data_IF_048147425008
#
_entry.id   IF_048147425008
#
_cell.length_a   1.000
_cell.length_b   1.000
_cell.length_c   1.000
_cell.angle_alpha   90.00
_cell.angle_beta   90.00
_cell.angle_gamma   90.00
#
_symmetry.space_group_name_H-M   'P 1'
#
loop_
_entity.id
_entity.type
_entity.pdbx_description
1 polymer ?
#
# COMPACT_ATOMS: atom_id res chain seq x y z
N UNK A 1 -0.73 -21.16 -10.40
CA UNK A 1 0.64 -20.16 -10.27
C UNK A 1 1.79 -21.04 -10.05
N UNK A 2 2.52 -20.08 -11.13
CA UNK A 2 4.47 -20.54 -10.77
C UNK A 2 4.64 -20.22 -9.45
N UNK A 3 5.65 -21.33 -8.65
CA UNK A 3 5.94 -21.18 -7.58
C UNK A 3 6.69 -20.04 -7.23
N UNK A 4 7.72 -19.99 -8.14
CA UNK A 4 8.95 -19.02 -8.30
C UNK A 4 7.88 -17.40 -8.22
N UNK A 5 7.01 -16.91 -9.35
CA UNK A 5 5.93 -15.96 -9.19
C UNK A 5 6.10 -15.27 -7.67
N UNK A 6 4.97 -16.34 -6.95
CA UNK A 6 4.54 -16.32 -5.80
C UNK A 6 5.98 -15.70 -4.79
N UNK A 7 6.86 -16.88 -4.86
CA UNK A 7 7.83 -16.48 -4.24
C UNK A 7 8.37 -14.78 -4.26
N UNK A 8 8.60 -14.20 -5.41
CA UNK A 8 9.05 -12.92 -5.91
C UNK A 8 7.82 -11.76 -5.65
N UNK A 9 6.48 -12.03 -4.64
CA UNK A 9 5.65 -11.43 -4.91
C UNK A 9 5.44 -11.34 -3.68
N UNK A 10 5.63 -12.21 -2.90
CA UNK A 10 5.52 -12.64 -1.15
C UNK A 10 6.93 -12.27 -0.91
N UNK A 11 7.97 -12.30 -1.19
CA UNK A 11 9.11 -11.30 -0.76
C UNK A 11 8.97 -9.85 -0.83
N UNK A 12 8.97 -10.04 -2.19
CA UNK A 12 8.77 -8.04 -1.91
C UNK A 12 7.72 -7.46 -1.27
N UNK A 13 6.38 -8.41 -0.26
CA UNK A 13 5.47 -7.75 -0.20
C UNK A 13 6.28 -7.66 1.59
N UNK A 14 6.62 -8.89 2.02
CA UNK A 14 7.25 -9.40 2.99
C UNK A 14 8.10 -7.97 3.25
N UNK A 15 9.44 -7.68 2.46
CA UNK A 15 9.99 -6.69 3.00
C UNK A 15 9.53 -5.41 2.63
N UNK A 16 8.60 -4.97 2.33
CA UNK A 16 7.71 -4.25 2.13
C UNK A 16 6.99 -3.46 3.55
N UNK A 17 6.22 -5.01 4.55
CA UNK A 17 5.60 -4.48 5.31
C UNK A 17 7.15 -4.42 6.85
N UNK A 18 7.61 -5.07 6.71
CA UNK A 18 9.08 -5.11 7.09
C UNK A 18 9.63 -3.40 7.55
N UNK A 19 9.89 -3.19 6.39
CA UNK A 19 10.27 -1.62 6.30
C UNK A 19 9.54 -0.73 6.81
N UNK A 20 8.44 -0.93 6.26
CA UNK A 20 7.37 0.15 7.13
C UNK A 20 6.45 -0.12 8.08
N UNK A 21 6.95 -0.97 8.80
CA UNK A 21 6.73 -1.82 10.17
C UNK A 21 7.78 -1.09 11.32
N UNK A 22 9.09 -1.18 10.93
CA UNK A 22 10.03 -1.02 11.50
C UNK A 22 10.51 0.87 11.87
N UNK A 23 9.59 1.55 10.16
CA UNK A 23 9.30 2.94 10.58
C UNK A 23 8.26 3.39 11.13
N UNK A 24 6.87 2.73 11.61
CA UNK A 24 6.10 2.87 12.06
C UNK A 24 6.02 2.52 13.86
N UNK A 25 7.23 2.00 14.43
CA UNK A 25 7.74 1.32 15.76
C UNK A 25 7.86 2.82 16.68
N UNK A 26 7.96 4.08 16.05
CA UNK A 26 7.49 5.64 16.39
C UNK A 26 6.01 5.97 16.18
N UNK A 27 4.87 5.30 15.73
CA UNK A 27 4.23 5.65 16.16
C UNK A 27 3.14 5.32 17.87
N UNK A 28 4.28 5.17 18.74
CA UNK A 28 4.10 4.50 19.79
C UNK A 28 4.38 5.91 20.31
N UNK A 29 5.29 6.49 20.21
CA UNK A 29 5.76 8.26 21.12
C UNK A 29 4.84 8.95 20.78
N UNK A 30 5.80 9.55 21.94
CA UNK A 30 4.62 11.05 22.60
C UNK A 30 4.56 12.07 21.51
N UNK A 31 5.26 12.11 20.41
CA UNK A 31 4.80 13.03 19.75
C UNK A 31 3.47 12.51 18.77
N UNK A 32 3.32 11.32 18.14
CA UNK A 32 2.07 10.56 17.45
C UNK A 32 1.07 11.10 18.76
N UNK A 33 1.25 10.92 19.83
CA UNK A 33 -0.14 11.35 21.06
C UNK A 33 -0.09 12.56 21.07
N UNK A 34 0.69 13.40 21.17
CA UNK A 34 0.13 15.57 20.85
C UNK A 34 -0.36 15.53 19.74
N UNK A 35 -0.15 14.67 18.44
CA UNK A 35 -1.20 15.35 17.32
C UNK A 35 -2.47 15.32 17.28
N UNK A 36 -2.99 16.39 16.85
CA UNK A 36 -4.62 16.59 17.02
C UNK A 36 -5.13 15.10 15.77
N UNK A 37 -6.01 14.18 16.10
CA UNK A 37 -6.29 13.29 15.38
C UNK A 37 -7.89 13.40 14.70
N UNK A 38 -8.43 13.16 13.87
CA UNK A 38 -9.71 13.11 13.29
C UNK A 38 -10.55 11.82 14.56
N UNK A 39 -12.20 12.47 14.73
CA UNK A 39 -12.49 10.81 15.21
C UNK A 39 -12.68 9.98 14.65
N UNK A 40 -12.62 10.15 12.80
CA UNK A 40 -12.84 8.39 12.41
C UNK A 40 -11.30 8.09 12.28
N UNK A 41 -10.59 7.95 13.01
CA UNK A 41 -9.20 7.36 13.15
C UNK A 41 -9.77 6.03 13.30
N UNK A 42 -9.15 4.93 13.04
CA UNK A 42 -9.64 3.63 13.61
C UNK A 42 -8.45 3.26 14.99
N UNK A 43 -9.06 1.89 15.32
CA UNK A 43 -8.44 2.00 16.70
C UNK A 43 -6.53 1.61 16.22
N UNK A 44 -5.74 1.89 17.29
CA UNK A 44 -4.33 1.72 16.60
C UNK A 44 -3.94 0.59 16.15
N UNK A 45 -4.76 -0.76 16.73
CA UNK A 45 -4.50 -1.95 16.38
C UNK A 45 -4.96 -2.16 14.99
N UNK A 46 -6.20 -2.00 14.60
CA UNK A 46 -6.69 -2.03 13.09
C UNK A 46 -5.69 -2.19 12.67
N UNK A 47 -4.58 -1.26 11.96
CA UNK A 47 -3.47 -1.14 11.19
C UNK A 47 -2.51 -2.41 11.18
N UNK A 48 -1.72 -2.96 11.91
CA UNK A 48 -1.46 -4.38 12.16
C UNK A 48 -2.19 -5.49 11.94
N UNK A 49 -3.59 -5.36 11.91
CA UNK A 49 -4.28 -6.37 11.47
C UNK A 49 -4.34 -6.64 9.66
N UNK A 50 -4.91 -4.92 9.65
CA UNK A 50 -5.39 -5.22 7.32
C UNK A 50 -3.65 -5.44 7.12
N UNK A 51 -3.03 -4.34 7.47
CA UNK A 51 -1.98 -4.16 6.77
C UNK A 51 -1.32 -6.04 5.92
N UNK A 52 -1.31 -6.77 7.16
CA UNK A 52 -1.24 -7.84 6.52
C UNK A 52 -1.54 -9.19 5.74
N UNK A 53 -2.98 -8.97 5.98
CA UNK A 53 -4.14 -9.58 4.89
C UNK A 53 -4.06 -8.65 3.40
N UNK A 54 -3.65 -6.93 3.52
CA UNK A 54 -3.45 -6.45 2.26
C UNK A 54 -2.18 -6.87 1.63
N UNK A 55 -0.98 -7.40 2.34
CA UNK A 55 0.41 -7.98 2.09
C UNK A 55 0.43 -8.96 0.82
N UNK A 56 -0.25 -10.23 2.29
CA UNK A 56 -1.24 -11.49 1.25
C UNK A 56 -1.79 -11.30 -0.03
N UNK A 57 -3.00 -10.60 0.17
CA UNK A 57 -4.01 -10.41 -1.63
C UNK A 57 -2.88 -9.66 -2.44
N UNK A 58 -2.51 -8.54 -1.91
CA UNK A 58 -0.75 -8.20 -3.14
C UNK A 58 -0.33 -9.08 -3.90
N UNK A 59 0.43 -9.97 -2.81
CA UNK A 59 1.47 -10.93 -3.49
C UNK A 59 0.50 -12.37 -4.73
N UNK A 60 -0.62 -12.78 -3.80
CA UNK A 60 -1.20 -13.77 -4.44
C UNK A 60 -2.18 -13.51 -5.94
N UNK A 61 -2.53 -11.67 -5.76
CA UNK A 61 -3.21 -11.78 -6.68
C UNK A 61 -2.47 -11.17 -7.84
N UNK A 62 -1.45 -10.60 -7.76
CA UNK A 62 -0.28 -9.82 -8.51
C UNK A 62 0.49 -10.94 -8.99
N UNK A 63 0.88 -12.35 -8.03
CA UNK A 63 1.55 -13.46 -8.80
C UNK A 63 0.53 -14.23 -9.67
N UNK A 64 -0.54 -14.43 -9.57
CA UNK A 64 -1.38 -15.03 -10.55
C UNK A 64 -1.70 -13.95 -11.55
N UNK A 65 -1.78 -12.27 -11.53
CA UNK A 65 -1.66 -11.39 -13.10
C UNK A 65 -0.64 -11.72 -13.42
N UNK A 66 0.49 -11.88 -13.26
CA UNK A 66 1.55 -11.94 -14.02
C UNK A 66 2.05 -13.66 -14.44
N UNK A 67 1.99 -14.35 -13.92
CA UNK A 67 1.62 -15.72 -14.42
C UNK A 67 0.43 -15.71 -15.40
N UNK A 68 -0.61 -15.23 -15.66
CA UNK A 68 -1.82 -15.55 -16.36
C UNK A 68 -1.33 -14.60 -18.13
N UNK A 69 -0.87 -13.21 -17.69
CA UNK A 69 -0.53 -12.23 -18.16
C UNK A 69 1.08 -13.44 -19.71
N UNK A 70 1.93 -13.75 -18.83
CA UNK A 70 2.83 -14.41 -19.49
C UNK A 70 2.24 -15.70 -20.42
N UNK A 71 1.46 -16.40 -19.80
CA UNK A 71 0.59 -17.71 -20.30
C UNK A 71 -0.17 -16.83 -21.53
N UNK A 72 -0.57 -16.30 -21.95
CA UNK A 72 -1.30 -15.46 -22.19
C UNK A 72 -0.29 -14.78 -23.60
N UNK A 73 0.89 -14.62 -23.35
CA UNK A 73 1.86 -14.26 -24.38
C UNK A 73 1.75 -13.17 -24.58
N UNK A 74 1.28 -12.17 -22.58
CA UNK A 74 1.17 -10.91 -22.89
C UNK A 74 2.56 -10.37 -22.48
N UNK A 75 4.19 -10.69 -22.24
CA UNK A 75 4.74 -10.58 -21.88
C UNK A 75 4.88 -8.98 -21.64
N UNK A 76 5.11 -8.02 -22.38
CA UNK A 76 5.12 -6.39 -22.10
C UNK A 76 4.30 -5.88 -20.78
N UNK A 77 2.66 -6.76 -21.58
CA UNK A 77 2.01 -6.21 -20.07
C UNK A 77 2.06 -6.58 -18.51
N UNK A 78 2.92 -7.63 -18.46
CA UNK A 78 3.36 -8.46 -17.23
C UNK A 78 4.45 -8.18 -16.54
N UNK A 79 5.27 -7.49 -17.78
CA UNK A 79 6.44 -6.31 -16.94
C UNK A 79 5.51 -5.19 -16.98
N UNK A 80 5.14 -4.52 -17.93
CA UNK A 80 4.32 -2.96 -16.78
C UNK A 80 3.77 -3.34 -15.37
N UNK A 81 2.94 -4.42 -15.71
CA UNK A 81 2.27 -4.98 -14.05
C UNK A 81 3.32 -5.16 -13.09
N UNK A 82 4.82 -5.38 -13.36
CA UNK A 82 5.71 -6.15 -12.16
C UNK A 82 6.53 -4.60 -11.98
N UNK A 83 6.43 -3.95 -12.97
CA UNK A 83 6.72 -2.71 -12.72
C UNK A 83 5.95 -1.78 -11.55
N UNK A 84 4.87 -1.08 -12.29
CA UNK A 84 3.86 -0.91 -11.71
C UNK A 84 3.81 -1.14 -10.01
N UNK A 85 3.81 -2.94 -9.68
CA UNK A 85 3.53 -3.17 -8.38
C UNK A 85 5.11 -2.76 -7.75
N UNK A 86 6.19 -2.79 -8.15
CA UNK A 86 7.32 -2.63 -7.71
C UNK A 86 7.61 -1.20 -7.46
N UNK A 87 6.95 0.07 -8.07
CA UNK A 87 6.86 1.24 -7.64
C UNK A 87 5.79 1.22 -6.28
N UNK A 88 4.62 0.85 -7.00
CA UNK A 88 3.79 0.69 -5.19
C UNK A 88 4.33 0.57 -3.96
N UNK A 89 4.74 -0.90 -4.34
CA UNK A 89 5.47 -0.98 -2.91
C UNK A 89 6.51 -0.10 -2.16
N UNK A 90 7.22 0.54 -3.53
CA UNK A 90 8.58 1.39 -2.64
C UNK A 90 7.35 2.95 -2.58
N UNK A 91 6.82 3.14 -2.66
CA UNK A 91 5.36 4.21 -2.25
C UNK A 91 4.89 4.05 -1.39
N UNK A 92 4.63 2.61 -1.06
CA UNK A 92 4.02 2.01 0.26
C UNK A 92 4.80 2.32 1.65
N UNK A 93 6.14 1.59 1.15
CA UNK A 93 7.13 1.70 2.30
C UNK A 93 7.60 2.88 2.33
N UNK A 94 7.84 4.13 1.60
CA UNK A 94 8.38 5.19 1.70
C UNK A 94 6.81 5.84 2.63
N UNK A 95 6.00 5.96 2.56
CA UNK A 95 4.74 6.84 3.11
C UNK A 95 5.30 6.85 4.54
N UNK A 96 5.38 5.83 5.12
CA UNK A 96 5.77 5.05 6.96
C UNK A 96 7.67 5.87 7.08
N UNK A 97 8.15 5.94 6.56
CA UNK A 97 9.18 6.98 6.60
C UNK A 97 8.08 8.36 6.53
N UNK A 98 8.51 8.49 5.63
CA UNK A 98 8.12 10.43 5.43
C UNK A 98 7.02 10.62 6.56
N UNK A 99 5.94 9.85 7.56
CA UNK A 99 5.04 10.35 8.48
C UNK A 99 5.65 9.96 9.64
N UNK A 100 6.45 9.14 9.97
CA UNK A 100 6.88 8.25 11.46
C UNK A 100 8.56 9.11 11.85
N UNK A 101 9.22 9.08 10.36
CA UNK A 101 10.73 9.35 10.57
C UNK A 101 11.13 11.22 10.23
N UNK A 102 10.41 11.61 9.01
CA UNK A 102 10.62 12.80 8.93
C UNK A 102 9.69 13.60 9.01
N UNK A 103 8.17 13.06 10.20
CA UNK A 103 7.02 14.36 10.42
C UNK A 103 6.71 14.92 9.47
N UNK A 104 6.64 15.09 8.35
CA UNK A 104 6.23 15.54 6.98
C UNK A 104 4.71 15.33 6.90
N UNK A 105 3.61 15.88 8.12
CA UNK A 105 2.29 15.61 7.54
C UNK A 105 1.92 15.90 6.30
N UNK A 106 2.25 16.89 5.95
CA UNK A 106 2.31 17.38 4.26
C UNK A 106 2.34 16.71 3.28
N UNK A 107 3.35 16.17 3.37
CA UNK A 107 4.11 15.19 2.36
C UNK A 107 3.56 13.75 2.91
N UNK A 108 3.49 13.77 3.48
CA UNK A 108 2.65 12.49 3.89
C UNK A 108 1.20 12.40 3.42
N UNK A 109 0.85 12.94 3.40
CA UNK A 109 -0.40 12.79 2.88
C UNK A 109 -0.55 12.85 1.39
N UNK A 110 0.51 13.31 0.48
CA UNK A 110 0.70 13.75 -0.86
C UNK A 110 1.27 12.02 -1.27
N UNK A 111 2.44 11.27 -0.66
CA UNK A 111 2.89 10.18 -0.65
C UNK A 111 1.44 9.19 -0.56
N UNK A 112 0.45 9.28 0.52
CA UNK A 112 -0.68 8.59 0.26
C UNK A 112 -1.55 8.58 -0.72
N UNK A 113 -1.81 9.87 -1.10
CA UNK A 113 -2.68 9.62 -2.43
C UNK A 113 -1.94 9.61 -3.52
N UNK A 114 -0.28 9.50 -3.79
CA UNK A 114 0.10 8.20 -4.78
C UNK A 114 -0.17 6.94 -4.57
N UNK A 115 0.37 6.63 -3.14
CA UNK A 115 0.06 5.31 -3.36
C UNK A 115 -1.87 4.79 -3.40
N UNK A 116 -2.21 5.95 -3.28
CA UNK A 116 -3.88 5.37 -3.61
C UNK A 116 -4.11 5.39 -5.09
N UNK A 117 -3.15 6.30 -6.26
CA UNK A 117 -3.97 6.09 -7.49
C UNK A 117 -2.88 5.18 -7.89
N UNK A 118 -2.05 4.91 -7.74
CA UNK A 118 -0.88 3.50 -7.78
C UNK A 118 -1.87 2.53 -7.48
N UNK A 119 -2.27 2.27 -5.85
CA UNK A 119 -2.97 1.00 -5.86
C UNK A 119 -4.31 0.42 -7.03
N UNK A 120 -4.99 1.81 -7.04
CA UNK A 120 -6.32 1.70 -7.74
C UNK A 120 -5.85 1.08 -9.75
N UNK A 121 -4.14 1.84 -9.86
CA UNK A 121 -4.01 1.12 -11.17
C UNK A 121 -3.72 -0.21 -11.61
N UNK A 122 -3.28 -0.23 -9.83
CA UNK A 122 -2.64 -2.04 -9.89
C UNK A 122 -4.14 -3.30 -9.82
N UNK A 123 -5.22 -2.62 -9.04
CA UNK A 123 -6.51 -3.00 -9.13
C UNK A 123 -7.36 -3.37 -10.36
N UNK A 124 -6.86 -1.99 -11.27
CA UNK A 124 -7.25 -1.95 -12.54
C UNK A 124 -6.60 -2.98 -13.25
N UNK A 125 -5.63 -3.00 -13.30
CA UNK A 125 -4.86 -3.92 -14.51
C UNK A 125 -4.90 -5.53 -14.23
N UNK A 126 -5.03 -5.92 -12.97
CA UNK A 126 -5.28 -6.77 -12.39
C UNK A 126 -6.75 -7.30 -12.48
N UNK A 127 -7.65 -6.59 -12.68
CA UNK A 127 -9.44 -6.72 -13.10
C UNK A 127 -9.17 -7.21 -14.89
N UNK A 128 -8.61 -6.39 -15.37
CA UNK A 128 -8.80 -6.15 -17.38
C UNK A 128 -7.78 -7.53 -17.69
N UNK A 129 -6.41 -8.15 -16.74
CA UNK A 129 -6.04 -9.21 -17.25
C UNK A 129 -6.70 -10.89 -16.39
N UNK A 130 -7.16 -10.48 -15.19
CA UNK A 130 -7.54 -11.74 -14.52
C UNK A 130 -9.80 -11.77 -14.15
N UNK A 131 -9.77 -10.96 -14.66
CA UNK A 131 -11.82 -10.45 -14.38
C UNK A 131 -12.19 -10.17 -12.48
N UNK A 132 -12.73 -11.19 -12.30
CA UNK A 132 -13.19 -11.08 -10.84
C UNK A 132 -12.23 -11.27 -10.10
N UNK A 133 -11.34 -12.11 -9.82
CA UNK A 133 -10.01 -12.62 -8.90
C UNK A 133 -9.25 -11.17 -9.16
N UNK A 134 -9.25 -10.41 -10.20
CA UNK A 134 -8.20 -9.20 -9.74
C UNK A 134 -8.96 -8.01 -9.12
N UNK A 135 -10.78 -8.37 -8.70
CA UNK A 135 -11.05 -7.44 -7.96
C UNK A 135 -10.86 -7.68 -6.84
N UNK A 136 -10.24 -8.82 -6.14
CA UNK A 136 -10.16 -8.47 -4.82
C UNK A 136 -8.53 -7.86 -4.04
N UNK A 137 -8.10 -6.89 -5.41
CA UNK A 137 -7.11 -5.67 -4.67
C UNK A 137 -7.97 -4.54 -4.15
N UNK A 138 -9.21 -4.48 -4.62
CA UNK A 138 -10.16 -3.14 -4.25
C UNK A 138 -10.07 -2.92 -2.86
N UNK A 139 -9.68 -4.01 -1.70
CA UNK A 139 -9.69 -3.52 -0.59
C UNK A 139 -8.50 -2.72 0.06
N UNK A 140 -7.16 -2.80 -0.95
CA UNK A 140 -6.26 -2.41 -0.71
C UNK A 140 -6.48 -0.99 -1.21
N UNK A 141 -6.92 -0.41 -2.70
CA UNK A 141 -7.48 0.36 -3.09
C UNK A 141 -7.89 1.28 -2.18
N UNK A 142 -9.02 0.93 -1.92
CA UNK A 142 -10.24 1.85 -0.65
C UNK A 142 -9.33 1.80 0.86
N UNK A 143 -8.67 1.13 1.10
CA UNK A 143 -7.44 0.98 2.18
C UNK A 143 -6.47 2.24 2.21
N UNK A 144 -5.78 2.45 1.25
CA UNK A 144 -4.80 3.85 0.90
C UNK A 144 -5.93 4.73 0.46
N UNK A 145 -7.29 4.83 -0.05
CA UNK A 145 -8.12 6.18 -0.09
C UNK A 145 -7.84 6.75 1.47
N UNK A 146 -8.78 6.02 2.51
CA UNK A 146 -8.76 5.88 3.63
C UNK A 146 -7.27 6.37 4.11
N UNK A 147 -6.54 6.32 3.92
CA UNK A 147 -5.06 6.45 4.46
C UNK A 147 -4.63 8.30 4.26
N UNK A 148 -5.33 8.18 2.88
CA UNK A 148 -5.07 9.49 2.17
C UNK A 148 -5.94 10.70 3.01
N UNK A 149 -7.06 10.06 3.35
CA UNK A 149 -8.15 10.69 3.80
C UNK A 149 -7.76 11.29 5.41
N UNK A 150 -7.12 10.14 5.74
CA UNK A 150 -6.98 10.51 6.92
C UNK A 150 -5.56 10.95 6.97
N UNK A 151 -4.49 11.03 6.66
CA UNK A 151 -3.01 11.55 6.64
C UNK A 151 -3.41 13.14 6.11
N UNK A 152 -4.33 13.90 4.99
CA UNK A 152 -4.75 14.91 5.02
C UNK A 152 -5.37 15.78 5.99
N UNK A 153 -6.03 15.10 6.78
CA UNK A 153 -6.80 15.72 7.91
C UNK A 153 -5.90 16.01 8.90
N UNK A 154 -5.67 15.19 9.24
CA UNK A 154 -4.34 15.28 10.32
C UNK A 154 -2.86 16.27 10.23
N UNK A 155 -2.98 16.33 8.96
CA UNK A 155 -1.78 17.36 8.16
C UNK A 155 -3.10 19.01 8.35
N UNK A 156 -4.37 18.80 7.71
CA UNK A 156 -4.94 20.20 7.89
C UNK A 156 -5.24 20.26 9.43
N UNK A 157 -5.25 19.38 10.45
CA UNK A 157 -5.71 19.31 12.11
C UNK A 157 -4.31 20.37 12.95
N UNK A 158 -3.57 20.26 12.04
CA UNK A 158 -1.66 20.48 12.51
C UNK A 158 -1.04 21.05 12.08
N UNK A 159 -1.66 21.95 10.94
CA UNK A 159 -1.02 23.04 10.03
C UNK A 159 -0.99 24.80 10.73
N UNK A 160 -1.54 24.53 11.67
CA UNK A 160 -2.17 25.81 12.29
C UNK A 160 -1.25 25.85 13.23
N UNK A 161 -0.03 26.10 13.38
CA UNK A 161 1.16 26.25 14.65
C UNK A 161 2.68 27.21 14.01
#
# INVERSE_FOLDING_TARGET
MRPITLAKTATAALTTALVGGLASRPAQSKWYEQLRKPSFQPPRQAFPIVWPILYATIAVVSARTIDRLRTEGRDDEARAYALALGGNLAVNASWSWVFFSRRQLGAAAVTAAALTVSSADLTRRAVQAQGAPGAALTPYALWCAFATALSTRIWMLNRVS
#
